data_IF_369331637508
#
_entry.id   IF_369331637508
#
_cell.length_a   1.000
_cell.length_b   1.000
_cell.length_c   1.000
_cell.angle_alpha   90.00
_cell.angle_beta   90.00
_cell.angle_gamma   90.00
#
_symmetry.space_group_name_H-M   'P 1'
#
loop_
_entity.id
_entity.type
_entity.pdbx_description
1 polymer ?
#
# COMPACT_ATOMS: atom_id res chain seq x y z
N UNK A 1 -3.86 19.28 18.14
CA UNK A 1 -3.18 18.01 18.83
C UNK A 1 -3.16 17.34 17.65
N UNK A 2 -4.18 17.03 16.95
CA UNK A 2 -3.90 15.94 15.97
C UNK A 2 -3.25 16.01 15.00
N UNK A 3 -3.38 16.86 14.27
CA UNK A 3 -2.32 17.26 13.11
C UNK A 3 -1.04 16.96 13.28
N UNK A 4 0.18 16.76 14.43
CA UNK A 4 1.17 16.25 14.42
C UNK A 4 1.59 14.83 14.93
N UNK A 5 0.63 13.95 14.93
CA UNK A 5 0.61 12.40 14.98
C UNK A 5 0.82 12.34 13.46
N UNK A 6 -0.78 12.25 12.98
CA UNK A 6 -0.61 12.52 11.49
C UNK A 6 0.01 12.52 10.67
N UNK A 7 0.75 13.61 11.01
CA UNK A 7 1.82 14.65 9.97
C UNK A 7 3.08 13.44 10.69
N UNK A 8 3.22 12.86 11.52
CA UNK A 8 4.83 12.09 11.88
C UNK A 8 4.35 10.73 11.49
N UNK A 9 3.12 10.78 11.03
CA UNK A 9 2.96 9.30 10.53
C UNK A 9 2.95 8.86 9.11
N UNK A 10 2.63 9.97 8.65
CA UNK A 10 3.41 10.37 6.99
C UNK A 10 4.55 10.25 6.36
N UNK A 11 4.91 11.59 7.70
CA UNK A 11 6.52 11.31 7.23
C UNK A 11 7.63 10.32 7.22
N UNK A 12 7.19 9.30 8.52
CA UNK A 12 7.62 8.19 8.46
C UNK A 12 7.24 7.34 7.36
N UNK A 13 5.94 6.90 6.88
CA UNK A 13 5.99 6.01 5.80
C UNK A 13 6.67 6.62 4.59
N UNK A 14 6.82 7.74 4.30
CA UNK A 14 7.58 8.54 2.71
C UNK A 14 8.50 7.87 3.37
N UNK A 15 9.72 8.28 4.56
CA UNK A 15 10.91 7.96 4.46
C UNK A 15 10.76 6.48 4.61
N UNK A 16 10.48 5.35 5.24
CA UNK A 16 10.21 3.77 4.69
C UNK A 16 9.89 3.16 3.30
N UNK A 17 9.02 4.31 2.61
CA UNK A 17 8.83 3.77 0.96
C UNK A 17 10.53 4.26 0.78
N UNK A 18 11.32 5.05 0.68
CA UNK A 18 12.64 5.99 0.30
C UNK A 18 13.62 4.60 0.36
N UNK A 19 13.68 4.81 1.61
CA UNK A 19 14.77 3.98 2.33
C UNK A 19 14.54 2.08 2.35
N UNK A 20 13.42 1.88 2.25
CA UNK A 20 13.20 -0.15 2.25
C UNK A 20 12.23 -0.58 1.24
N UNK A 21 13.00 -0.18 0.35
CA UNK A 21 12.34 -0.85 -1.34
C UNK A 21 12.81 -2.34 -1.30
N UNK A 22 13.40 -2.83 -0.88
CA UNK A 22 13.75 -3.91 -0.91
C UNK A 22 13.21 -5.57 -0.17
N UNK A 23 12.33 -4.36 0.63
CA UNK A 23 11.04 -4.78 1.46
C UNK A 23 9.64 -5.04 0.51
N UNK A 24 9.19 -4.53 -0.41
CA UNK A 24 8.83 -4.18 -1.01
C UNK A 24 7.87 -5.86 -1.78
N UNK A 25 6.73 -6.21 -1.67
CA UNK A 25 6.19 -7.24 -2.44
C UNK A 25 4.40 -6.61 -2.58
N UNK A 26 4.14 -7.56 -3.31
CA UNK A 26 2.59 -7.29 -4.03
C UNK A 26 1.43 -8.19 -3.20
N UNK A 27 -0.16 -7.50 -3.05
CA UNK A 27 -1.04 -8.28 -3.06
C UNK A 27 -1.57 -8.62 -1.40
N UNK A 28 -0.29 -8.31 -0.46
CA UNK A 28 -0.20 -8.31 0.96
C UNK A 28 0.09 -6.93 1.82
N UNK A 29 -0.30 -6.92 2.86
CA UNK A 29 0.02 -5.60 3.95
C UNK A 29 1.32 -5.85 4.13
N UNK A 30 1.55 -6.91 4.83
CA UNK A 30 1.96 -7.88 5.10
C UNK A 30 2.81 -8.92 5.28
N UNK A 31 3.91 -9.69 4.24
CA UNK A 31 4.38 -11.32 4.18
C UNK A 31 5.46 -11.34 4.97
N UNK A 32 5.58 -12.06 5.74
CA UNK A 32 6.65 -13.28 6.65
C UNK A 32 6.66 -14.31 5.86
N UNK A 33 7.87 -14.46 5.76
CA UNK A 33 8.29 -15.88 4.81
C UNK A 33 9.44 -16.47 5.38
N UNK A 34 9.71 -17.79 5.66
CA UNK A 34 10.85 -17.87 6.18
C UNK A 34 11.75 -18.73 4.87
N UNK A 35 12.97 -17.92 4.84
CA UNK A 35 14.06 -18.45 3.97
C UNK A 35 15.09 -18.99 4.25
N UNK A 36 15.50 -20.76 3.88
CA UNK A 36 16.13 -21.25 4.65
C UNK A 36 17.52 -21.06 3.75
N UNK A 37 18.61 -20.25 4.75
CA UNK A 37 19.73 -19.97 4.00
C UNK A 37 20.49 -20.81 4.60
N UNK A 38 21.10 -21.34 3.29
CA UNK A 38 22.24 -22.78 3.62
C UNK A 38 23.56 -21.64 2.85
N UNK A 39 24.48 -21.22 4.15
CA UNK A 39 26.03 -20.95 3.96
C UNK A 39 26.56 -22.05 3.38
N UNK A 40 27.21 -22.01 2.35
CA UNK A 40 28.05 -23.35 1.64
C UNK A 40 29.50 -23.04 2.41
N UNK A 41 29.60 -23.47 3.77
CA UNK A 41 31.15 -23.15 4.13
C UNK A 41 31.63 -24.68 3.83
N UNK A 42 33.02 -24.27 2.58
CA UNK A 42 33.94 -24.98 2.22
C UNK A 42 34.96 -25.31 3.32
N UNK A 43 34.98 -26.25 3.91
CA UNK A 43 35.97 -26.30 5.00
C UNK A 43 36.70 -27.74 4.89
N UNK A 44 37.93 -27.66 4.15
CA UNK A 44 39.16 -28.43 3.52
C UNK A 44 38.69 -29.63 2.82
N UNK A 45 37.47 -30.59 3.34
CA UNK A 45 37.13 -32.12 2.81
C UNK A 45 35.60 -31.73 3.09
N UNK A 46 34.85 -31.43 4.12
CA UNK A 46 33.65 -31.60 4.21
C UNK A 46 33.03 -30.15 4.02
N UNK A 47 31.52 -30.38 3.70
CA UNK A 47 30.44 -29.91 3.24
C UNK A 47 29.57 -29.42 4.43
N UNK A 48 29.67 -28.75 5.19
CA UNK A 48 28.76 -28.54 6.38
C UNK A 48 27.99 -27.67 5.77
N UNK A 49 26.24 -28.19 6.08
CA UNK A 49 25.64 -27.17 5.09
C UNK A 49 25.06 -27.51 7.00
N UNK A 50 24.86 -25.95 7.73
CA UNK A 50 24.27 -25.26 8.20
C UNK A 50 23.04 -24.52 7.89
N UNK A 51 22.23 -25.19 7.89
CA UNK A 51 20.85 -24.40 7.70
C UNK A 51 20.38 -23.58 8.90
N UNK A 52 20.75 -21.97 8.50
CA UNK A 52 20.18 -21.07 9.21
C UNK A 52 18.63 -20.64 8.58
N UNK A 53 17.84 -20.34 9.19
CA UNK A 53 16.33 -20.32 8.82
C UNK A 53 16.23 -18.34 9.05
N UNK A 54 15.74 -17.97 8.38
CA UNK A 54 16.41 -16.32 8.64
C UNK A 54 14.89 -16.11 7.87
N UNK A 55 13.53 -15.12 9.13
CA UNK A 55 12.58 -14.75 8.65
C UNK A 55 12.44 -13.47 7.70
N UNK A 56 12.11 -13.03 6.26
CA UNK A 56 12.43 -11.78 5.51
C UNK A 56 10.49 -11.36 5.96
N UNK A 57 10.06 -10.23 5.87
CA UNK A 57 9.26 -9.77 5.82
C UNK A 57 9.55 -8.88 4.69
N UNK A 58 8.05 -8.93 4.12
CA UNK A 58 7.85 -7.72 3.05
C UNK A 58 6.34 -7.28 3.21
N UNK A 59 6.29 -5.84 2.81
CA UNK A 59 5.37 -5.36 2.78
C UNK A 59 4.56 -4.24 1.51
N UNK A 60 3.62 -4.31 1.29
CA UNK A 60 2.82 -4.01 0.48
C UNK A 60 3.16 -2.01 0.78
N UNK A 61 3.10 -1.29 -0.37
CA UNK A 61 3.09 0.83 0.32
C UNK A 61 2.04 0.75 1.22
N UNK A 62 1.08 0.23 1.23
CA UNK A 62 -0.29 0.25 2.70
C UNK A 62 0.16 -0.35 3.77
N UNK A 63 0.95 -1.48 3.52
CA UNK A 63 1.50 -2.36 4.70
C UNK A 63 2.19 -1.60 5.27
N UNK A 64 3.07 -0.29 4.30
CA UNK A 64 4.42 0.14 5.20
C UNK A 64 3.78 1.35 6.31
N UNK A 65 2.44 1.71 5.48
CA UNK A 65 1.62 2.86 6.50
C UNK A 65 1.28 2.40 7.40
N UNK A 66 0.96 1.14 7.83
CA UNK A 66 0.54 0.66 9.14
C UNK A 66 1.45 0.32 9.91
N UNK A 67 2.91 -0.61 9.42
CA UNK A 67 4.37 -0.26 10.17
C UNK A 67 4.63 1.05 10.41
N UNK A 68 4.51 1.95 9.68
CA UNK A 68 4.73 3.37 10.42
C UNK A 68 3.72 3.97 11.44
N UNK A 69 2.33 3.52 11.49
CA UNK A 69 1.37 4.07 12.05
C UNK A 69 1.96 2.83 13.79
N UNK A 70 2.57 2.09 13.15
CA UNK A 70 2.98 0.98 14.41
C UNK A 70 4.32 1.29 15.18
N UNK A 71 4.60 1.97 14.35
CA UNK A 71 6.45 2.61 15.19
C UNK A 71 6.07 3.77 15.90
N UNK A 72 5.18 4.99 14.91
CA UNK A 72 4.91 6.21 15.90
C UNK A 72 3.63 5.92 17.24
N UNK A 73 3.54 5.15 16.96
CA UNK A 73 1.91 4.64 18.32
C UNK A 73 2.37 4.08 19.02
N UNK A 74 3.27 2.81 18.98
CA UNK A 74 3.93 2.17 19.38
C UNK A 74 2.98 0.76 19.83
N UNK A 75 1.61 0.84 19.37
CA UNK A 75 0.30 -0.10 19.05
C UNK A 75 0.40 -0.85 18.06
N UNK A 76 0.26 -2.28 17.54
CA UNK A 76 0.21 -3.57 16.55
C UNK A 76 -1.05 -3.35 16.18
N UNK A 77 -0.96 -2.75 14.91
CA UNK A 77 -2.00 -3.11 14.50
C UNK A 77 -2.29 -4.16 13.11
N UNK A 78 -1.26 -4.68 12.39
CA UNK A 78 -1.43 -5.93 11.56
C UNK A 78 -1.11 -7.35 12.66
N UNK A 79 -1.50 -8.75 12.70
CA UNK A 79 -0.95 -9.65 13.59
C UNK A 79 0.13 -10.42 12.61
N UNK A 80 0.98 -10.81 13.14
CA UNK A 80 2.49 -11.64 12.06
C UNK A 80 1.91 -12.21 11.08
N UNK A 81 0.53 -12.90 10.92
CA UNK A 81 0.17 -13.49 10.07
C UNK A 81 0.22 -12.64 8.85
N UNK A 82 0.16 -13.10 7.67
CA UNK A 82 0.32 -11.80 6.20
C UNK A 82 -1.33 -11.87 6.10
N UNK A 83 -1.65 -10.58 6.27
CA UNK A 83 -3.08 -9.93 5.62
C UNK A 83 -3.02 -9.80 4.54
N UNK A 84 -3.70 -10.39 3.15
CA UNK A 84 -4.71 -10.17 2.15
C UNK A 84 -4.69 -8.71 2.44
N UNK A 85 -4.36 -7.95 1.01
CA UNK A 85 -4.87 -6.58 0.91
C UNK A 85 -6.16 -6.19 -0.06
N UNK A 86 -6.85 -5.78 1.77
CA UNK A 86 -8.36 -5.24 1.94
C UNK A 86 -8.23 -3.84 2.16
N UNK A 87 -7.05 -3.39 2.48
CA UNK A 87 -6.94 -1.65 3.02
C UNK A 87 -6.19 -1.56 4.04
N UNK A 88 -5.96 -0.45 4.71
CA UNK A 88 -5.42 -0.31 5.60
C UNK A 88 -6.66 -0.17 6.82
N UNK A 89 -5.79 -1.00 8.01
CA UNK A 89 -6.95 -1.16 9.07
C UNK A 89 -7.91 0.38 9.29
N UNK A 90 -8.81 0.54 9.70
CA UNK A 90 -10.44 1.82 9.95
C UNK A 90 -9.22 2.55 11.03
N UNK A 91 -8.45 2.47 11.89
CA UNK A 91 -7.64 3.15 12.90
C UNK A 91 -6.50 3.76 12.30
N UNK A 92 -6.33 2.98 11.47
CA UNK A 92 -4.64 3.64 10.62
C UNK A 92 -4.93 4.66 10.06
N UNK A 93 -6.15 4.03 8.90
CA UNK A 93 -6.66 5.19 8.34
C UNK A 93 -7.50 6.46 8.95
N UNK A 94 -7.96 6.40 10.14
CA UNK A 94 -8.20 7.50 10.96
C UNK A 94 -7.08 8.24 11.49
N UNK A 95 -6.01 7.62 12.07
CA UNK A 95 -4.86 8.03 12.46
C UNK A 95 -4.03 9.02 11.24
N UNK A 96 -3.99 8.26 10.12
CA UNK A 96 -3.00 9.10 9.00
C UNK A 96 -4.03 9.89 8.37
N UNK A 97 -5.40 9.85 8.67
CA UNK A 97 -6.26 10.80 7.61
C UNK A 97 -6.08 10.35 5.93
N UNK A 98 -5.96 8.54 5.98
CA UNK A 98 -5.96 8.03 4.35
C UNK A 98 -7.07 7.41 4.14
N UNK A 99 -7.72 7.90 3.11
CA UNK A 99 -9.00 6.66 2.79
C UNK A 99 -7.96 5.08 2.71
N UNK A 100 -8.78 3.94 3.01
CA UNK A 100 -8.39 2.85 2.35
C UNK A 100 -7.35 2.58 1.46
N UNK A 101 -7.32 2.33 0.35
CA UNK A 101 -6.41 1.52 -0.54
C UNK A 101 -5.46 3.19 -0.68
N UNK A 102 -5.67 4.33 0.03
CA UNK A 102 -4.49 4.99 -0.72
C UNK A 102 -5.14 5.56 -2.19
N UNK A 103 -6.52 6.09 -1.92
CA UNK A 103 -6.74 7.09 -3.56
C UNK A 103 -6.20 7.63 -3.92
N UNK A 104 -5.83 8.89 -4.94
CA UNK A 104 -5.76 9.79 -5.20
C UNK A 104 -6.89 10.90 -5.36
N UNK A 105 -6.45 12.25 -5.18
CA UNK A 105 -7.46 12.97 -5.10
C UNK A 105 -7.26 14.03 -6.77
N UNK A 106 -6.87 13.55 -7.02
CA UNK A 106 -6.07 13.91 -9.00
C UNK A 106 -5.57 12.67 -9.93
N UNK A 107 -6.28 12.23 -10.00
CA UNK A 107 -5.61 10.61 -10.84
C UNK A 107 -5.02 10.97 -12.05
N UNK A 108 -5.88 12.18 -12.42
CA UNK A 108 -5.44 12.73 -14.40
C UNK A 108 -3.65 13.37 -13.93
N UNK A 109 -3.47 13.61 -12.76
CA UNK A 109 -2.18 14.08 -12.57
C UNK A 109 -1.38 13.04 -11.94
N UNK A 110 -1.88 12.07 -11.90
CA UNK A 110 -0.92 10.58 -11.52
C UNK A 110 -0.20 9.98 -12.35
N UNK A 111 -1.14 9.97 -13.98
CA UNK A 111 -1.18 9.25 -14.74
C UNK A 111 -0.23 10.47 -15.98
N UNK A 112 -0.26 12.08 -15.58
CA UNK A 112 0.44 12.34 -16.47
C UNK A 112 1.94 12.27 -15.58
N UNK A 113 2.10 12.15 -13.86
CA UNK A 113 3.41 12.13 -13.80
C UNK A 113 3.69 10.86 -14.31
N UNK A 114 3.02 9.83 -14.48
CA UNK A 114 3.52 8.42 -14.75
C UNK A 114 4.17 8.27 -16.24
N UNK A 115 3.67 9.18 -17.52
CA UNK A 115 3.74 9.85 -18.31
C UNK A 115 5.49 10.49 -19.12
N UNK A 116 5.55 10.99 -17.64
CA UNK A 116 6.80 11.88 -17.84
C UNK A 116 7.79 11.35 -17.58
N UNK A 117 7.46 9.99 -17.04
CA UNK A 117 8.67 9.07 -16.29
C UNK A 117 8.45 7.62 -17.09
N UNK A 118 8.72 7.67 -18.39
CA UNK A 118 8.60 6.13 -19.22
C UNK A 118 9.53 5.40 -18.59
N UNK A 119 10.35 5.40 -17.78
CA UNK A 119 11.57 4.74 -17.45
C UNK A 119 11.00 3.84 -16.22
N UNK A 120 9.87 4.40 -15.53
CA UNK A 120 9.04 3.32 -14.42
C UNK A 120 8.79 2.71 -14.97
N UNK A 121 7.86 2.63 -15.98
CA UNK A 121 6.98 1.29 -16.69
C UNK A 121 7.90 -0.17 -16.63
N UNK A 122 7.59 -0.91 -15.82
CA UNK A 122 8.17 -2.42 -16.27
C UNK A 122 7.59 -3.00 -17.56
N UNK A 123 8.08 -3.42 -18.09
CA UNK A 123 8.49 -3.97 -19.75
C UNK A 123 6.74 -4.71 -20.11
N UNK A 124 6.36 -4.80 -19.17
CA UNK A 124 4.61 -5.63 -19.37
C UNK A 124 3.48 -5.22 -19.03
N UNK A 125 3.89 -4.28 -17.99
CA UNK A 125 2.74 -3.17 -17.73
C UNK A 125 2.44 -2.15 -18.44
N UNK A 126 1.65 -2.45 -19.82
CA UNK A 126 0.07 -1.30 -19.81
C UNK A 126 -0.44 -0.94 -19.01
N UNK A 127 -1.41 0.57 -18.67
CA UNK A 127 -1.97 1.47 -17.76
C UNK A 127 -2.57 0.25 -17.90
N UNK A 128 -3.40 -0.41 -16.23
CA UNK A 128 -4.39 -1.40 -16.44
C UNK A 128 -5.82 -0.83 -17.01
N UNK A 129 -6.53 -0.97 -17.48
CA UNK A 129 -7.96 -0.97 -18.19
C UNK A 129 -8.66 -0.01 -16.37
N UNK A 130 -8.25 -0.98 -15.27
CA UNK A 130 -8.82 -1.07 -13.85
C UNK A 130 -8.93 1.00 -13.29
N UNK A 131 -7.39 1.16 -13.94
CA UNK A 131 -7.21 2.77 -14.16
C UNK A 131 -8.62 3.73 -14.19
N UNK A 132 -9.02 3.25 -15.13
CA UNK A 132 -10.57 4.24 -15.33
C UNK A 132 -11.75 4.39 -14.09
N UNK A 133 -11.62 3.54 -13.14
CA UNK A 133 -11.95 3.79 -11.46
C UNK A 133 -11.20 5.03 -10.53
N UNK A 134 -10.09 4.73 -10.60
CA UNK A 134 -9.32 5.48 -9.93
C UNK A 134 -7.68 5.15 -9.77
N UNK A 135 -7.03 5.97 -9.62
CA UNK A 135 -5.40 5.31 -9.38
C UNK A 135 -5.58 5.60 -7.56
N UNK A 136 -5.07 4.88 -6.85
CA UNK A 136 -4.67 4.30 -5.83
C UNK A 136 -3.34 3.83 -5.41
N UNK A 137 -2.60 4.37 -4.31
CA UNK A 137 -1.23 3.49 -4.04
C UNK A 137 -1.52 1.85 -4.17
N UNK A 138 -1.93 1.20 -3.78
CA UNK A 138 -2.35 -0.02 -3.86
C UNK A 138 -2.10 -0.33 -5.24
N UNK A 139 -3.20 0.08 -6.04
CA UNK A 139 -2.70 -0.18 -7.46
C UNK A 139 -2.02 0.07 -8.08
N UNK A 140 -0.89 1.37 -7.76
CA UNK A 140 0.07 1.52 -8.29
C UNK A 140 1.19 0.17 -7.83
N UNK A 141 1.20 -0.14 -6.09
CA UNK A 141 2.33 -0.99 -5.64
C UNK A 141 1.63 -2.31 -6.62
N UNK A 142 0.86 -2.44 -6.55
CA UNK A 142 0.47 -3.62 -7.58
C UNK A 142 1.01 -4.25 -8.83
N UNK A 143 0.78 -2.63 -9.53
CA UNK A 143 1.38 -2.57 -10.98
C UNK A 143 2.91 -2.67 -10.76
N UNK A 144 3.68 -2.97 -9.71
CA UNK A 144 4.99 -3.14 -9.68
C UNK A 144 5.45 -1.53 -9.62
N UNK A 145 5.15 -0.63 -9.73
CA UNK A 145 5.80 1.02 -9.53
C UNK A 145 6.65 0.39 -7.73
N UNK A 146 7.98 1.00 -7.90
CA UNK A 146 8.74 0.39 -6.89
C UNK A 146 8.35 1.78 -5.56
N UNK A 147 8.26 1.46 -4.61
CA UNK A 147 7.96 2.62 -3.16
C UNK A 147 8.59 3.54 -3.38
N UNK A 148 9.93 3.94 -3.83
CA UNK A 148 10.43 5.77 -4.13
C UNK A 148 9.57 5.83 -5.20
N UNK A 149 9.43 5.61 -6.25
CA UNK A 149 8.12 5.88 -7.19
C UNK A 149 6.89 6.49 -6.71
N UNK A 150 6.21 4.98 -5.75
CA UNK A 150 5.27 5.60 -5.41
C UNK A 150 5.26 6.61 -4.12
N UNK A 151 6.34 7.09 -3.17
CA UNK A 151 6.55 8.07 -2.91
C UNK A 151 6.88 9.26 -3.82
N UNK A 152 7.45 9.44 -4.76
CA UNK A 152 7.65 10.63 -5.27
C UNK A 152 5.82 11.00 -5.77
N UNK A 153 4.97 9.99 -6.11
CA UNK A 153 3.74 10.55 -6.78
C UNK A 153 3.14 11.21 -5.35
N UNK A 154 3.41 10.37 -4.29
CA UNK A 154 2.60 10.71 -2.82
C UNK A 154 2.89 12.32 -2.39
N UNK A 155 4.03 12.92 -2.75
CA UNK A 155 4.40 14.11 -2.70
C UNK A 155 4.07 15.02 -3.39
N UNK A 156 3.43 15.18 -4.65
CA UNK A 156 3.02 15.80 -5.90
C UNK A 156 1.63 15.92 -6.07
N UNK A 157 0.72 14.50 -5.42
CA UNK A 157 -0.23 14.19 -5.11
C UNK A 157 -0.88 14.08 -4.07
N UNK A 158 -2.04 14.57 -3.67
CA UNK A 158 -2.95 14.47 -2.39
C UNK A 158 -3.67 13.13 -2.38
N UNK A 159 -3.17 12.49 -1.66
CA UNK A 159 -4.91 11.36 -1.21
C UNK A 159 -6.00 11.82 -0.51
N UNK A 160 -6.56 11.17 -0.80
CA UNK A 160 -7.94 11.07 -0.36
C UNK A 160 -8.30 11.04 1.06
N UNK A 161 -8.65 12.01 2.07
CA UNK A 161 -8.91 11.83 3.24
C UNK A 161 -9.86 10.53 3.56
N UNK A 162 -9.31 10.19 4.73
CA UNK A 162 -10.49 9.53 5.55
C UNK A 162 -11.81 10.09 5.93
N UNK A 163 -12.60 9.82 5.67
CA UNK A 163 -14.04 10.26 5.87
C UNK A 163 -14.92 8.70 7.25
N UNK A 164 -15.62 9.74 8.06
CA UNK A 164 -16.39 8.84 9.14
C UNK A 164 -17.23 8.34 8.19
N UNK A 165 -17.83 6.73 8.41
CA UNK A 165 -18.93 6.38 7.31
C UNK A 165 -20.02 7.58 8.07
N UNK A 166 -20.14 7.64 9.55
CA UNK A 166 -21.34 8.37 10.06
C UNK A 166 -21.03 9.65 9.41
N UNK A 167 -20.24 10.39 9.23
CA UNK A 167 -20.79 11.25 8.59
C UNK A 167 -21.16 11.58 6.85
N UNK A 168 -21.20 10.12 6.56
CA UNK A 168 -22.19 10.23 5.62
C UNK A 168 -23.34 10.04 5.25
N UNK A 169 -24.35 9.88 6.08
CA UNK A 169 -25.32 9.89 6.09
C UNK A 169 -25.65 8.09 6.21
N UNK A 170 -26.92 7.88 6.42
CA UNK A 170 -27.22 6.56 5.95
C UNK A 170 -26.86 6.02 5.19
N UNK A 171 -26.64 4.56 4.77
CA UNK A 171 -26.43 4.09 3.37
C UNK A 171 -27.30 4.38 2.13
N UNK A 172 -27.09 5.20 1.15
CA UNK A 172 -28.31 5.54 0.19
C UNK A 172 -28.27 3.75 -0.88
N UNK A 173 -29.86 3.38 -0.80
CA UNK A 173 -29.77 2.11 -1.21
C UNK A 173 -29.54 2.49 -3.07
N UNK A 174 -28.91 1.84 -3.51
CA UNK A 174 -29.13 2.13 -4.98
C UNK A 174 -29.46 1.00 -5.57
N UNK A 175 -30.23 1.50 -6.63
CA UNK A 175 -31.56 -0.33 -7.31
C UNK A 175 -31.25 0.17 -8.64
N UNK A 176 -29.88 -0.89 -9.04
CA UNK A 176 -29.49 -1.07 -10.38
C UNK A 176 -31.20 -1.45 -11.49
N UNK A 177 -31.41 -0.98 -12.38
CA UNK A 177 -32.82 -1.68 -12.90
C UNK A 177 -31.71 -1.96 -14.13
N UNK A 178 -31.57 -3.38 -14.18
CA UNK A 178 -30.88 -3.99 -15.33
C UNK A 178 -31.68 -3.91 -17.33
N UNK A 179 -32.42 -3.78 -17.11
CA UNK A 179 -33.29 -3.49 -18.27
C UNK A 179 -33.01 -1.99 -18.89
N UNK A 180 -32.60 -0.85 -18.23
CA UNK A 180 -32.72 0.70 -18.66
C UNK A 180 -31.36 0.90 -18.34
N UNK A 181 -30.72 0.23 -17.26
CA UNK A 181 -28.87 0.78 -16.82
C UNK A 181 -29.04 2.01 -16.15
N UNK A 182 -30.55 2.10 -15.37
CA UNK A 182 -30.19 3.30 -14.84
C UNK A 182 -30.38 3.10 -13.49
N UNK A 183 -29.44 3.99 -12.38
CA UNK A 183 -29.36 4.12 -11.46
C UNK A 183 -30.03 4.66 -10.79
N UNK A 184 -31.18 3.64 -9.91
CA UNK A 184 -32.26 4.56 -8.69
C UNK A 184 -31.42 4.99 -7.66
N UNK A 185 -31.16 6.10 -6.73
CA UNK A 185 -31.04 6.65 -5.47
C UNK A 185 -32.41 6.76 -4.65
N UNK A 186 -32.11 5.71 -3.90
CA UNK A 186 -33.68 5.88 -2.91
C UNK A 186 -32.92 6.84 -1.52
N UNK A 187 -33.44 7.50 -1.22
CA UNK A 187 -33.17 8.41 0.06
C UNK A 187 -33.34 8.23 0.88
#
# INVERSE_FOLDING_TARGET
MSNTLQNQIRETWLDMLKTRGSEQCSSYLKRTTEIVVTPARRFLFWIIQDEERVTETKYCAMGMLVEAAEKVTGKTYLPDRGIPAGGVPKEVGKLANIAGLGCFTEPKKVVRILNEHPEWHLRNSGFPDTWKHGVSVASLNDSGYTFDNIATIIEQVPLVEYVEPSALGPPMHYTLNPSTMLVTVHK
#
